data_IF_850729291183
#
_entry.id   IF_850729291183
#
_cell.length_a   1.000
_cell.length_b   1.000
_cell.length_c   1.000
_cell.angle_alpha   90.00
_cell.angle_beta   90.00
_cell.angle_gamma   90.00
#
_symmetry.space_group_name_H-M   'P 1'
#
loop_
_entity.id
_entity.type
_entity.pdbx_description
1 polymer ?
#
# COMPACT_ATOMS: atom_id res chain seq x y z
N UNK A 1 -28.61 -9.01 -18.50
CA UNK A 1 -28.22 -9.52 -17.24
C UNK A 1 -28.68 -11.07 -17.06
N UNK A 2 -28.06 -11.36 -16.41
CA UNK A 2 -29.38 -13.32 -15.93
C UNK A 2 -29.87 -13.43 -14.65
N UNK A 3 -30.43 -14.41 -14.39
CA UNK A 3 -31.04 -14.97 -13.71
C UNK A 3 -30.61 -14.36 -12.39
N UNK A 4 -29.35 -15.13 -11.76
CA UNK A 4 -28.34 -13.58 -10.44
C UNK A 4 -28.96 -12.65 -10.47
N UNK A 5 -28.73 -11.88 -11.47
CA UNK A 5 -28.56 -10.62 -11.11
C UNK A 5 -30.62 -9.94 -11.33
N UNK A 6 -30.93 -10.44 -11.76
CA UNK A 6 -33.03 -10.13 -11.17
C UNK A 6 -33.08 -10.42 -10.63
N UNK A 7 -32.57 -11.78 -9.37
CA UNK A 7 -32.99 -12.09 -8.08
C UNK A 7 -32.65 -11.41 -7.05
N UNK A 8 -31.23 -10.57 -7.52
CA UNK A 8 -30.32 -9.69 -6.44
C UNK A 8 -30.94 -7.93 -6.77
N UNK A 9 -31.61 -7.82 -7.96
CA UNK A 9 -32.62 -6.56 -8.43
C UNK A 9 -33.52 -6.63 -7.34
N UNK A 10 -34.54 -7.67 -7.45
CA UNK A 10 -36.20 -8.03 -6.83
C UNK A 10 -35.40 -8.14 -5.27
N UNK A 11 -34.62 -8.63 -4.96
CA UNK A 11 -34.21 -7.66 -3.31
C UNK A 11 -33.80 -6.62 -3.34
N UNK A 12 -33.25 -6.21 -3.76
CA UNK A 12 -33.01 -4.36 -3.74
C UNK A 12 -34.46 -3.69 -3.75
N UNK A 13 -35.43 -4.54 -4.84
CA UNK A 13 -36.68 -3.44 -4.85
C UNK A 13 -37.49 -3.59 -3.70
N UNK A 14 -37.67 -5.04 -3.03
CA UNK A 14 -38.10 -5.40 -2.07
C UNK A 14 -37.59 -4.45 -0.75
N UNK A 15 -36.18 -4.12 -0.28
CA UNK A 15 -35.62 -3.30 0.75
C UNK A 15 -35.90 -1.84 -0.02
N UNK A 16 -36.47 -1.54 -0.80
CA UNK A 16 -37.15 -0.43 -1.11
C UNK A 16 -38.18 -0.14 -1.24
N UNK A 17 -39.01 -0.98 -1.53
CA UNK A 17 -40.74 -0.73 -0.90
C UNK A 17 -40.87 -0.63 0.39
N UNK A 18 -39.86 -1.90 1.20
CA UNK A 18 -40.00 -1.50 2.73
C UNK A 18 -39.34 -0.57 3.46
N UNK A 19 -38.96 0.33 2.73
CA UNK A 19 -38.29 1.50 2.94
C UNK A 19 -39.38 2.80 2.86
N UNK A 20 -39.88 2.65 1.57
CA UNK A 20 -41.03 4.10 1.51
C UNK A 20 -42.15 3.16 2.54
N UNK A 21 -42.50 2.21 2.69
CA UNK A 21 -43.72 1.54 3.48
C UNK A 21 -43.06 1.96 4.92
N UNK A 22 -42.10 1.65 5.34
CA UNK A 22 -41.73 1.81 6.54
C UNK A 22 -41.57 3.62 6.93
N UNK A 23 -41.85 4.53 6.61
CA UNK A 23 -41.56 5.89 6.51
C UNK A 23 -43.04 6.86 5.89
N UNK A 24 -43.58 6.43 5.60
CA UNK A 24 -45.41 6.68 5.07
C UNK A 24 -46.44 6.34 5.58
N UNK A 25 -46.45 4.45 5.57
CA UNK A 25 -47.98 3.97 6.12
C UNK A 25 -47.51 3.11 7.53
N UNK A 26 -46.61 2.51 7.07
CA UNK A 26 -46.73 1.64 8.56
C UNK A 26 -46.50 1.81 10.11
N UNK A 27 -45.65 2.90 9.87
CA UNK A 27 -45.42 4.00 11.32
C UNK A 27 -47.07 4.57 11.52
N UNK A 28 -48.04 4.79 10.54
CA UNK A 28 -49.26 5.32 11.15
C UNK A 28 -50.23 4.70 11.58
N UNK A 29 -49.95 3.21 10.76
CA UNK A 29 -50.97 1.99 10.81
C UNK A 29 -50.56 1.28 12.30
N UNK A 30 -49.31 0.98 12.80
CA UNK A 30 -48.44 0.39 13.54
C UNK A 30 -48.24 1.01 14.91
N UNK A 31 -48.34 2.19 14.75
CA UNK A 31 -47.32 3.09 15.67
C UNK A 31 -45.89 2.91 15.58
N UNK A 32 -44.58 3.92 15.97
CA UNK A 32 -43.84 4.07 15.84
C UNK A 32 -43.20 2.72 16.15
N UNK A 33 -43.17 2.84 17.30
CA UNK A 33 -42.86 1.65 18.84
C UNK A 33 -42.56 0.25 17.89
N UNK A 34 -43.80 0.03 17.77
CA UNK A 34 -43.72 -1.72 17.14
C UNK A 34 -43.49 -1.93 15.54
N UNK A 35 -43.52 -0.62 15.23
CA UNK A 35 -42.47 -0.82 13.73
C UNK A 35 -41.17 -0.93 13.98
N UNK A 36 -40.94 0.12 14.37
CA UNK A 36 -39.00 0.00 15.05
C UNK A 36 -38.78 -1.32 15.56
N UNK A 37 -39.40 -2.13 16.51
CA UNK A 37 -38.97 -2.47 17.84
C UNK A 37 -39.40 -4.37 17.29
N UNK A 38 -40.63 -4.56 16.51
CA UNK A 38 -41.09 -5.68 16.20
C UNK A 38 -40.94 -5.90 14.42
N UNK A 39 -41.63 -4.75 13.70
CA UNK A 39 -41.78 -5.17 12.41
C UNK A 39 -40.25 -5.37 11.69
N UNK A 40 -39.64 -4.01 11.73
CA UNK A 40 -38.49 -4.02 10.88
C UNK A 40 -37.38 -5.09 11.47
N UNK A 41 -36.94 -5.69 12.96
CA UNK A 41 -36.44 -7.23 12.97
C UNK A 41 -37.01 -8.11 12.38
N UNK A 42 -38.01 -8.52 12.08
CA UNK A 42 -38.68 -9.20 11.40
C UNK A 42 -39.13 -9.25 10.42
N UNK A 43 -38.98 -8.24 9.63
CA UNK A 43 -38.75 -8.05 8.02
C UNK A 43 -37.19 -8.66 7.96
N UNK A 44 -36.18 -8.02 8.61
CA UNK A 44 -34.47 -8.46 8.04
C UNK A 44 -34.48 -9.76 8.67
N UNK A 45 -35.62 -10.43 9.75
CA UNK A 45 -35.25 -11.76 9.81
C UNK A 45 -35.79 -12.69 8.41
N UNK A 46 -36.88 -12.34 8.14
CA UNK A 46 -37.49 -13.14 6.94
C UNK A 46 -36.57 -13.39 5.83
N UNK A 47 -36.13 -11.88 5.39
CA UNK A 47 -35.19 -12.19 4.62
C UNK A 47 -33.83 -12.92 4.54
N UNK A 48 -33.40 -12.56 6.10
CA UNK A 48 -32.05 -13.27 5.91
C UNK A 48 -32.77 -14.87 6.06
N UNK A 49 -33.86 -15.37 6.79
CA UNK A 49 -33.76 -16.98 6.26
C UNK A 49 -34.32 -16.98 5.03
N UNK A 50 -34.86 -16.09 4.26
CA UNK A 50 -35.24 -16.46 2.73
C UNK A 50 -33.63 -16.66 2.38
N UNK A 51 -32.99 -16.07 2.45
CA UNK A 51 -31.32 -15.85 1.81
C UNK A 51 -31.06 -16.95 2.39
N UNK A 52 -30.64 -17.56 3.93
CA UNK A 52 -29.99 -18.89 4.48
C UNK A 52 -30.51 -20.08 3.45
N UNK A 53 -32.19 -20.41 3.16
CA UNK A 53 -32.32 -21.38 2.21
C UNK A 53 -31.64 -21.45 0.57
N UNK A 54 -30.98 -20.31 0.34
CA UNK A 54 -30.71 -20.36 -1.17
C UNK A 54 -29.54 -20.55 -1.18
N UNK A 55 -28.45 -21.55 -2.39
CA UNK A 55 -27.46 -21.89 -2.74
C UNK A 55 -26.86 -20.33 -1.89
N UNK A 56 -25.50 -21.83 -0.93
CA UNK A 56 -24.60 -20.74 -0.62
C UNK A 56 -23.52 -20.18 -1.41
N UNK A 57 -23.12 -18.76 -1.33
CA UNK A 57 -22.41 -18.53 -2.34
C UNK A 57 -21.45 -18.18 -1.59
N UNK A 58 -19.77 -17.80 -2.47
CA UNK A 58 -18.66 -17.90 -2.05
C UNK A 58 -18.46 -16.01 -2.22
N UNK A 59 -17.50 -15.75 -1.45
CA UNK A 59 -17.49 -14.11 -1.61
C UNK A 59 -15.94 -14.27 -2.75
N UNK A 60 -16.01 -12.94 -3.50
CA UNK A 60 -14.79 -12.87 -4.13
C UNK A 60 -13.13 -13.04 -4.45
N UNK A 61 -13.18 -12.43 -3.06
CA UNK A 61 -11.61 -12.68 -2.86
C UNK A 61 -11.17 -14.22 -2.28
N UNK A 62 -9.51 -13.90 -1.98
CA UNK A 62 -8.83 -15.04 -1.50
C UNK A 62 -9.25 -15.68 -0.60
N UNK A 63 -9.58 -16.99 -0.66
CA UNK A 63 -10.41 -17.91 0.88
C UNK A 63 -8.85 -17.89 1.74
N UNK A 64 -7.58 -18.14 1.13
CA UNK A 64 -6.35 -17.56 2.48
C UNK A 64 -6.28 -16.79 2.88
N UNK A 65 -6.85 -15.76 2.66
CA UNK A 65 -6.73 -14.45 2.96
C UNK A 65 -7.92 -13.89 4.33
N UNK A 66 -8.73 -15.01 4.29
CA UNK A 66 -9.97 -15.12 5.06
C UNK A 66 -10.00 -14.42 6.61
N UNK A 67 -9.29 -15.38 6.88
CA UNK A 67 -8.59 -14.90 8.55
C UNK A 67 -7.86 -13.67 8.90
N UNK A 68 -7.15 -13.42 7.55
CA UNK A 68 -6.77 -12.20 7.92
C UNK A 68 -7.57 -10.87 7.50
N UNK A 69 -8.67 -10.85 6.70
CA UNK A 69 -9.35 -10.12 6.37
C UNK A 69 -10.69 -9.63 7.85
N UNK A 70 -10.74 -10.80 8.38
CA UNK A 70 -11.55 -10.64 10.02
C UNK A 70 -10.64 -10.33 11.15
N UNK A 71 -9.08 -10.30 11.71
CA UNK A 71 -8.49 -9.55 12.31
C UNK A 71 -8.50 -8.06 11.59
N UNK A 72 -8.62 -7.59 10.80
CA UNK A 72 -8.24 -6.31 10.14
C UNK A 72 -9.79 -5.43 10.01
N UNK A 73 -10.96 -6.05 9.38
CA UNK A 73 -12.05 -5.39 10.45
C UNK A 73 -12.23 -5.58 11.74
N UNK A 74 -11.78 -6.07 12.80
CA UNK A 74 -11.57 -5.91 13.98
C UNK A 74 -10.86 -4.65 14.52
N UNK A 75 -9.48 -4.37 13.84
CA UNK A 75 -8.61 -3.53 14.04
C UNK A 75 -9.27 -2.28 13.62
N UNK A 76 -10.14 -2.74 12.73
CA UNK A 76 -11.15 -1.11 11.95
C UNK A 76 -12.13 -0.64 12.94
N UNK A 77 -12.30 -1.37 13.83
CA UNK A 77 -13.99 -1.64 14.47
C UNK A 77 -13.30 -0.61 15.85
N UNK A 78 -11.61 -1.44 16.79
CA UNK A 78 -11.42 -1.10 17.67
C UNK A 78 -11.10 -0.21 17.57
N UNK A 79 -9.90 0.97 16.34
CA UNK A 79 -9.54 1.88 16.39
C UNK A 79 -10.55 3.07 15.69
N UNK A 80 -11.71 2.46 15.04
CA UNK A 80 -12.66 3.69 14.94
C UNK A 80 -13.06 4.00 16.17
N UNK A 81 -13.74 3.34 17.27
CA UNK A 81 -14.06 2.98 18.79
C UNK A 81 -13.46 4.09 19.67
N UNK A 82 -11.96 3.55 19.36
CA UNK A 82 -10.94 4.49 19.95
C UNK A 82 -10.94 5.95 19.59
N UNK A 83 -10.79 6.73 18.26
CA UNK A 83 -11.04 7.72 17.69
C UNK A 83 -12.56 8.27 18.02
N UNK A 84 -13.62 7.69 18.30
CA UNK A 84 -14.47 8.17 18.73
C UNK A 84 -14.55 8.53 20.33
N UNK A 85 -14.62 7.78 20.93
CA UNK A 85 -13.82 8.01 21.95
C UNK A 85 -13.10 9.55 22.81
N UNK A 86 -12.15 9.08 21.78
CA UNK A 86 -11.04 10.41 21.65
C UNK A 86 -11.34 11.76 21.87
N UNK A 87 -12.44 11.84 20.54
CA UNK A 87 -12.69 12.81 20.68
C UNK A 87 -13.92 13.76 21.52
N UNK A 88 -14.11 12.66 22.46
CA UNK A 88 -14.70 12.87 23.52
C UNK A 88 -14.05 13.98 24.28
N UNK A 89 -12.89 13.56 24.44
CA UNK A 89 -11.76 14.42 25.22
C UNK A 89 -11.71 15.57 24.67
N UNK A 90 -12.14 16.12 23.43
CA UNK A 90 -11.88 17.53 22.97
C UNK A 90 -13.39 17.95 23.28
N UNK A 91 -14.44 17.21 22.65
CA UNK A 91 -15.63 18.19 22.89
C UNK A 91 -16.54 17.94 24.14
N UNK A 92 -16.46 16.87 24.90
CA UNK A 92 -16.80 17.13 25.86
C UNK A 92 -17.28 15.23 25.54
N UNK A 93 -17.97 14.93 27.44
CA UNK A 93 -18.56 13.85 27.57
C UNK A 93 -19.91 14.14 28.30
N UNK A 94 -21.17 13.01 27.51
CA UNK A 94 -22.64 13.05 27.90
C UNK A 94 -23.17 12.18 28.64
N UNK A 95 -23.99 12.28 29.06
CA UNK A 95 -25.02 10.85 29.23
C UNK A 95 -25.25 9.95 27.94
N UNK A 96 -25.38 8.38 27.78
CA UNK A 96 -26.06 7.82 27.15
C UNK A 96 -27.64 8.28 26.52
N UNK A 97 -27.88 8.73 25.12
CA UNK A 97 -29.56 8.37 24.85
C UNK A 97 -30.16 7.24 25.42
N UNK A 98 -29.43 6.08 25.59
CA UNK A 98 -30.22 5.06 25.52
C UNK A 98 -30.26 4.61 27.38
N UNK A 99 -31.30 3.60 27.20
CA UNK A 99 -31.91 3.09 28.99
C UNK A 99 -30.80 2.09 29.36
N UNK A 100 -30.22 3.31 30.88
CA UNK A 100 -29.52 2.27 31.65
C UNK A 100 -30.12 0.79 32.52
N UNK A 101 -31.18 0.48 31.90
CA UNK A 101 -31.64 -0.56 32.45
C UNK A 101 -31.67 -1.69 31.49
N UNK A 102 -31.14 -3.02 32.21
CA UNK A 102 -31.10 -4.31 31.49
C UNK A 102 -32.18 -4.54 30.24
N UNK A 103 -32.99 -4.70 30.95
CA UNK A 103 -34.60 -4.15 30.02
C UNK A 103 -34.03 -3.42 28.45
N UNK A 104 -34.14 -2.42 28.63
CA UNK A 104 -33.41 -1.37 27.92
C UNK A 104 -32.34 -1.78 26.77
N UNK A 105 -31.25 -2.49 27.50
CA UNK A 105 -30.12 -3.08 27.13
C UNK A 105 -30.66 -3.77 25.64
N UNK A 106 -31.26 -4.96 26.51
CA UNK A 106 -31.78 -5.89 26.13
C UNK A 106 -32.93 -5.61 24.73
N UNK A 107 -33.47 -4.77 24.83
CA UNK A 107 -34.58 -4.64 23.46
C UNK A 107 -33.73 -3.90 22.59
N UNK A 108 -32.57 -2.51 22.70
CA UNK A 108 -31.72 -2.13 21.53
C UNK A 108 -31.04 -3.15 20.90
N UNK A 109 -30.55 -4.33 21.57
CA UNK A 109 -29.11 -4.65 21.18
C UNK A 109 -30.18 -6.13 20.44
N UNK A 110 -31.58 -6.51 20.54
CA UNK A 110 -32.17 -7.57 19.84
C UNK A 110 -33.45 -6.74 18.84
N UNK A 111 -33.51 -5.03 18.99
CA UNK A 111 -33.99 -5.07 17.64
C UNK A 111 -33.18 -4.20 17.15
N UNK A 112 -32.01 -3.05 17.69
CA UNK A 112 -31.34 -3.11 16.15
C UNK A 112 -30.50 -3.35 16.00
N UNK A 113 -29.60 -4.20 17.10
CA UNK A 113 -28.19 -4.59 16.40
C UNK A 113 -28.67 -6.37 15.82
N UNK A 114 -29.93 -6.74 15.81
CA UNK A 114 -30.06 -8.38 15.02
C UNK A 114 -30.48 -7.93 13.60
N UNK A 115 -30.91 -6.29 13.44
CA UNK A 115 -31.02 -5.78 12.12
C UNK A 115 -29.97 -5.26 11.32
N UNK A 116 -29.23 -4.69 12.02
CA UNK A 116 -27.66 -4.42 11.78
C UNK A 116 -26.79 -5.52 11.06
N UNK A 117 -26.92 -6.79 11.88
CA UNK A 117 -26.14 -8.06 11.73
C UNK A 117 -26.71 -8.77 10.47
N UNK A 118 -27.98 -8.51 10.39
CA UNK A 118 -28.92 -9.46 9.21
C UNK A 118 -28.81 -8.55 7.90
N UNK A 119 -28.73 -7.26 8.11
CA UNK A 119 -28.43 -6.40 7.29
C UNK A 119 -27.22 -7.18 5.93
N UNK A 120 -26.03 -7.26 6.96
CA UNK A 120 -24.93 -7.92 6.11
C UNK A 120 -25.23 -8.93 5.48
N UNK A 121 -25.76 -9.94 6.29
CA UNK A 121 -25.91 -10.94 5.60
C UNK A 121 -26.60 -10.90 3.94
N UNK A 122 -27.63 -10.19 3.90
CA UNK A 122 -28.30 -9.94 2.66
C UNK A 122 -27.22 -9.03 1.88
N UNK A 123 -26.54 -7.95 2.26
CA UNK A 123 -25.89 -7.72 1.68
C UNK A 123 -24.67 -8.36 0.72
N UNK A 124 -23.84 -9.27 1.98
CA UNK A 124 -23.43 -10.38 0.85
C UNK A 124 -24.02 -11.14 -0.12
N UNK A 125 -25.27 -11.64 0.05
CA UNK A 125 -25.60 -12.28 -0.86
C UNK A 125 -25.92 -11.79 -2.38
N UNK A 126 -26.65 -10.18 -2.37
CA UNK A 126 -26.48 -9.24 -3.53
C UNK A 126 -25.34 -9.44 -3.91
N UNK A 127 -24.31 -8.89 -2.97
CA UNK A 127 -23.07 -8.78 -4.16
C UNK A 127 -22.23 -9.76 -4.27
N UNK A 128 -22.32 -10.87 -3.75
CA UNK A 128 -21.48 -11.91 -3.85
C UNK A 128 -22.18 -12.90 -4.92
N UNK A 129 -23.56 -13.07 -5.33
CA UNK A 129 -24.31 -13.52 -5.92
C UNK A 129 -24.01 -12.92 -7.96
N UNK A 130 -24.49 -11.57 -7.43
CA UNK A 130 -23.83 -11.25 -9.34
C UNK A 130 -22.48 -11.52 -9.76
N UNK A 131 -22.62 -11.66 -11.30
CA UNK A 131 -21.07 -11.95 -12.27
C UNK A 131 -20.44 -10.45 -11.83
N UNK A 132 -19.16 -10.79 -11.96
CA UNK A 132 -17.73 -10.04 -11.51
C UNK A 132 -18.02 -8.96 -12.48
N UNK A 133 -18.74 -8.64 -13.67
CA UNK A 133 -18.85 -7.41 -14.55
C UNK A 133 -20.35 -6.32 -13.68
N UNK A 134 -20.60 -6.87 -13.32
CA UNK A 134 -22.15 -6.31 -12.83
C UNK A 134 -21.65 -5.86 -11.67
N UNK A 135 -20.85 -6.37 -10.83
CA UNK A 135 -20.16 -6.02 -9.34
C UNK A 135 -20.16 -3.94 -9.14
N UNK A 136 -19.84 -3.82 -9.81
CA UNK A 136 -19.89 -2.26 -10.15
C UNK A 136 -21.25 -1.46 -9.76
N UNK A 137 -22.02 -1.90 -10.47
CA UNK A 137 -23.66 -1.59 -10.20
C UNK A 137 -24.10 -1.88 -9.56
N UNK A 138 -24.07 -3.27 -8.82
CA UNK A 138 -24.43 -3.29 -7.83
C UNK A 138 -23.83 -2.82 -6.36
N UNK A 139 -23.01 -2.84 -6.22
CA UNK A 139 -22.25 -2.17 -4.80
C UNK A 139 -22.89 -0.45 -5.02
N UNK A 140 -22.58 0.01 -6.41
CA UNK A 140 -23.10 1.72 -6.17
C UNK A 140 -24.91 1.32 -5.72
N UNK A 141 -25.83 0.22 -6.28
CA UNK A 141 -27.38 0.23 -5.73
C UNK A 141 -27.14 0.22 -3.77
N UNK A 142 -25.81 -1.21 -4.02
CA UNK A 142 -26.34 -1.53 -2.41
C UNK A 142 -26.14 -0.36 -1.46
N UNK A 143 -25.09 0.04 -1.63
CA UNK A 143 -24.57 1.79 -0.89
C UNK A 143 -25.53 2.85 -0.67
N UNK A 144 -26.03 3.10 -1.87
CA UNK A 144 -27.23 3.39 -2.19
C UNK A 144 -28.33 3.49 -1.07
N UNK A 145 -28.77 1.83 -1.32
CA UNK A 145 -30.08 1.78 -1.10
C UNK A 145 -29.86 1.45 0.60
N UNK A 146 -28.76 0.92 1.20
CA UNK A 146 -28.82 0.61 2.23
C UNK A 146 -28.41 1.57 3.14
N UNK A 147 -27.46 2.94 2.57
CA UNK A 147 -27.29 4.05 3.19
C UNK A 147 -28.83 4.70 3.41
N UNK A 148 -29.56 4.71 2.36
CA UNK A 148 -31.05 5.36 2.65
C UNK A 148 -31.88 4.58 4.16
N UNK A 149 -32.09 3.36 3.80
CA UNK A 149 -32.01 2.40 4.87
C UNK A 149 -31.48 3.40 6.45
N UNK A 150 -30.37 3.32 6.57
CA UNK A 150 -30.03 3.90 7.78
C UNK A 150 -30.03 5.12 8.67
N UNK A 151 -30.78 6.03 7.48
CA UNK A 151 -30.53 7.86 7.38
C UNK A 151 -31.96 7.56 7.83
N UNK A 152 -32.15 8.89 8.71
CA UNK A 152 -33.54 9.13 9.41
C UNK A 152 -34.01 10.11 7.99
N UNK A 153 -35.32 9.86 7.69
CA UNK A 153 -35.70 10.65 6.28
C UNK A 153 -36.30 11.55 6.89
N UNK A 154 -36.98 11.30 8.26
CA UNK A 154 -38.06 12.18 8.54
C UNK A 154 -37.27 13.42 9.20
N UNK A 155 -36.13 13.86 9.55
CA UNK A 155 -35.16 15.24 9.76
C UNK A 155 -34.75 15.52 8.40
N UNK A 156 -34.48 14.53 7.22
CA UNK A 156 -34.64 14.85 6.47
C UNK A 156 -35.62 15.85 5.44
N UNK A 157 -36.32 15.38 5.49
CA UNK A 157 -37.95 16.27 5.14
C UNK A 157 -38.42 17.24 5.89
N UNK A 158 -37.59 17.56 7.61
CA UNK A 158 -38.10 19.11 8.37
C UNK A 158 -36.70 19.61 7.81
N UNK A 159 -35.78 19.43 7.05
CA UNK A 159 -34.90 20.98 6.76
C UNK A 159 -35.57 22.01 5.61
N UNK A 160 -35.16 22.90 6.41
CA UNK A 160 -36.10 24.13 5.90
C UNK A 160 -35.10 25.32 4.83
N UNK A 161 -33.54 25.24 5.82
CA UNK A 161 -32.84 25.77 5.09
C UNK A 161 -31.39 25.25 4.58
N UNK A 162 -30.59 26.41 3.97
CA UNK A 162 -29.25 25.36 3.17
C UNK A 162 -28.29 24.99 4.02
N UNK A 163 -28.05 25.53 5.35
CA UNK A 163 -27.38 25.34 6.53
C UNK A 163 -28.23 24.39 7.08
N UNK A 164 -29.10 23.72 7.27
CA UNK A 164 -29.73 22.50 8.12
C UNK A 164 -29.20 21.25 6.89
N UNK A 165 -29.24 21.74 5.52
CA UNK A 165 -29.08 20.68 5.07
C UNK A 165 -27.64 20.40 4.54
N UNK A 166 -26.91 21.25 4.62
CA UNK A 166 -25.21 21.05 4.50
C UNK A 166 -24.98 20.30 6.06
N UNK A 167 -25.24 20.70 7.37
CA UNK A 167 -24.99 19.95 8.51
C UNK A 167 -25.64 18.66 8.84
N UNK A 168 -27.10 18.45 7.86
CA UNK A 168 -27.16 17.15 7.36
C UNK A 168 -26.73 16.02 6.81
N UNK A 169 -26.27 16.91 5.84
CA UNK A 169 -24.93 15.71 4.70
C UNK A 169 -23.66 14.97 5.44
N UNK A 170 -23.51 16.85 6.22
CA UNK A 170 -22.29 16.46 6.73
C UNK A 170 -22.39 15.57 7.88
N UNK A 171 -23.23 15.74 9.19
CA UNK A 171 -23.40 14.77 10.59
C UNK A 171 -24.34 13.58 9.78
N UNK A 172 -24.60 13.15 9.21
CA UNK A 172 -25.74 11.94 8.88
C UNK A 172 -24.94 11.37 7.33
N UNK A 173 -25.60 12.21 6.44
CA UNK A 173 -25.70 11.18 5.22
C UNK A 173 -23.96 10.63 4.96
N UNK A 174 -22.59 11.77 4.71
CA UNK A 174 -21.62 11.49 4.41
C UNK A 174 -21.37 10.21 5.44
N UNK A 175 -21.14 10.45 6.45
CA UNK A 175 -20.58 8.89 7.42
C UNK A 175 -21.17 7.75 6.82
N UNK A 176 -22.62 7.73 7.03
CA UNK A 176 -23.49 6.62 6.29
C UNK A 176 -23.14 6.06 5.17
N UNK A 177 -22.89 7.05 4.19
CA UNK A 177 -22.24 6.09 2.87
C UNK A 177 -21.07 6.18 2.71
N UNK A 178 -19.86 6.84 3.78
CA UNK A 178 -18.66 6.34 3.75
C UNK A 178 -18.87 4.76 4.42
N UNK A 179 -19.67 4.52 5.46
CA UNK A 179 -19.55 3.41 6.09
C UNK A 179 -20.02 2.30 5.13
N UNK A 180 -21.20 2.00 4.56
CA UNK A 180 -21.42 1.69 3.39
C UNK A 180 -20.28 1.19 2.24
N UNK A 181 -19.88 1.93 2.00
CA UNK A 181 -19.39 1.84 0.78
C UNK A 181 -17.60 1.02 1.83
N UNK A 182 -17.34 1.32 2.86
CA UNK A 182 -16.75 0.31 3.45
C UNK A 182 -17.06 -1.20 3.62
N UNK A 183 -18.30 -1.16 3.94
CA UNK A 183 -18.82 -2.53 4.63
C UNK A 183 -19.07 -3.10 3.26
N UNK A 184 -19.45 -2.86 2.30
CA UNK A 184 -20.12 -3.28 0.87
C UNK A 184 -18.43 -4.13 0.72
N UNK A 185 -17.42 -3.22 0.50
CA UNK A 185 -15.80 -3.46 0.49
C UNK A 185 -15.68 -4.72 0.98
N UNK A 186 -15.92 -4.69 2.24
CA UNK A 186 -15.36 -6.09 3.03
C UNK A 186 -16.38 -7.24 2.67
N UNK A 187 -17.78 -7.02 2.46
CA UNK A 187 -18.39 -7.60 1.97
C UNK A 187 -18.24 -8.71 0.33
N UNK A 188 -17.21 -7.89 -0.01
CA UNK A 188 -16.77 -7.93 -1.71
C UNK A 188 -15.62 -8.82 -1.12
N UNK A 189 -15.14 -8.80 -0.51
CA UNK A 189 -13.69 -9.61 -0.42
C UNK A 189 -13.62 -10.72 0.72
N UNK A 190 -14.50 -10.22 1.74
CA UNK A 190 -14.75 -11.87 3.09
C UNK A 190 -16.27 -12.30 3.59
N UNK A 191 -17.12 -11.63 2.73
CA UNK A 191 -18.47 -11.95 2.80
C UNK A 191 -18.84 -11.40 4.21
N UNK A 192 -19.82 -11.99 4.86
CA UNK A 192 -20.63 -11.06 5.93
C UNK A 192 -19.95 -10.72 7.01
N UNK A 193 -18.83 -12.00 7.51
CA UNK A 193 -18.22 -11.50 8.72
C UNK A 193 -17.46 -10.82 8.85
N UNK A 194 -16.54 -10.05 8.00
CA UNK A 194 -15.75 -8.84 8.47
C UNK A 194 -16.54 -7.25 8.56
N UNK A 195 -18.16 -7.41 7.53
CA UNK A 195 -18.38 -6.23 7.79
C UNK A 195 -19.30 -6.73 9.41
N UNK A 196 -20.23 -7.52 9.82
CA UNK A 196 -20.59 -7.69 11.02
C UNK A 196 -19.75 -7.20 12.18
N UNK A 197 -18.33 -7.66 11.77
CA UNK A 197 -16.85 -7.78 13.22
C UNK A 197 -17.17 -5.84 13.34
N UNK A 198 -17.02 -5.55 11.87
CA UNK A 198 -16.65 -4.25 12.07
C UNK A 198 -18.18 -3.14 12.71
N UNK A 199 -19.13 -3.36 11.85
CA UNK A 199 -20.35 -2.71 12.52
C UNK A 199 -21.04 -3.08 13.98
N UNK A 200 -20.31 -4.30 14.12
CA UNK A 200 -20.92 -4.49 15.55
C UNK A 200 -19.58 -3.88 16.92
N UNK A 201 -18.23 -3.88 16.43
CA UNK A 201 -17.49 -2.95 17.20
C UNK A 201 -17.44 -1.63 17.36
N UNK A 202 -18.48 -1.04 16.44
CA UNK A 202 -18.96 0.63 16.00
C UNK A 202 -20.31 0.93 16.74
N UNK A 203 -20.85 -0.24 17.09
CA UNK A 203 -22.39 0.32 17.62
C UNK A 203 -22.98 -0.17 18.90
N UNK A 204 -22.09 -1.57 18.95
CA UNK A 204 -22.41 -1.80 20.83
C UNK A 204 -21.88 -1.50 21.67
N UNK A 205 -20.91 -0.90 21.54
CA UNK A 205 -20.22 0.06 22.63
C UNK A 205 -21.26 1.34 23.13
N UNK A 206 -22.09 1.98 21.77
CA UNK A 206 -23.00 2.99 21.83
C UNK A 206 -23.78 2.92 22.40
N UNK A 207 -24.48 1.78 22.73
CA UNK A 207 -25.96 0.78 22.99
C UNK A 207 -25.85 0.94 24.43
N UNK A 208 -24.60 0.33 24.93
CA UNK A 208 -24.46 -0.73 26.26
C UNK A 208 -23.69 0.62 27.18
N UNK A 209 -22.67 1.85 26.43
CA UNK A 209 -21.97 2.19 27.65
C UNK A 209 -23.13 3.66 28.11
N UNK A 210 -22.93 3.63 29.26
CA UNK A 210 -23.52 4.71 29.96
C UNK A 210 -23.20 6.17 30.21
N UNK A 211 -21.97 6.04 28.90
CA UNK A 211 -21.35 7.78 28.97
C UNK A 211 -20.96 7.57 27.60
N UNK A 212 -21.70 8.37 26.72
CA UNK A 212 -20.94 8.90 25.33
C UNK A 212 -19.90 9.99 24.98
N UNK A 213 -18.97 9.80 24.03
CA UNK A 213 -18.95 11.22 23.80
C UNK A 213 -19.97 12.63 23.26
N UNK A 214 -20.07 13.35 23.51
CA UNK A 214 -21.14 14.31 23.00
C UNK A 214 -20.03 15.51 21.95
N UNK A 215 -19.92 14.46 20.99
CA UNK A 215 -19.17 15.24 19.87
C UNK A 215 -19.73 16.26 19.05
N UNK A 216 -19.29 17.52 18.90
CA UNK A 216 -20.37 18.60 17.68
C UNK A 216 -19.74 17.69 16.21
N UNK A 217 -20.99 18.38 15.86
CA UNK A 217 -21.86 17.72 14.80
C UNK A 217 -20.03 17.97 13.57
N UNK A 218 -18.90 18.89 13.45
CA UNK A 218 -18.08 18.97 12.24
C UNK A 218 -17.04 17.77 12.92
N UNK A 219 -17.11 17.90 14.11
CA UNK A 219 -16.46 16.17 14.99
C UNK A 219 -16.39 15.03 14.35
N UNK A 220 -18.19 14.69 14.62
CA UNK A 220 -18.67 13.54 14.08
C UNK A 220 -18.67 13.12 12.70
N UNK A 221 -19.11 14.11 11.68
CA UNK A 221 -18.83 13.79 10.15
C UNK A 221 -17.26 14.02 9.91
N UNK A 222 -16.61 14.51 10.23
CA UNK A 222 -14.71 14.58 10.25
C UNK A 222 -14.69 12.95 10.02
N UNK A 223 -14.56 12.35 11.69
CA UNK A 223 -14.26 11.08 12.09
C UNK A 223 -15.39 9.84 11.38
N UNK A 224 -16.46 10.52 10.84
CA UNK A 224 -17.46 9.09 10.64
C UNK A 224 -17.33 9.32 9.00
N UNK A 225 -16.44 10.04 8.47
CA UNK A 225 -16.03 10.15 6.72
C UNK A 225 -14.65 9.86 6.96
N UNK A 226 -13.67 10.31 7.49
CA UNK A 226 -12.04 10.24 6.87
C UNK A 226 -12.10 8.71 8.10
N UNK A 227 -12.46 8.32 9.27
CA UNK A 227 -12.23 6.86 9.57
C UNK A 227 -12.50 5.61 8.50
N UNK A 228 -13.73 5.36 8.02
CA UNK A 228 -13.95 4.45 6.76
C UNK A 228 -13.31 4.48 5.64
N UNK A 229 -12.97 6.00 5.47
CA UNK A 229 -11.80 6.40 4.09
C UNK A 229 -10.72 5.93 4.32
N UNK A 230 -9.93 6.13 5.30
CA UNK A 230 -8.70 5.51 5.78
C UNK A 230 -8.86 4.05 5.58
N UNK A 231 -9.60 3.41 6.42
CA UNK A 231 -9.89 1.72 6.22
C UNK A 231 -10.22 1.22 5.29
N UNK A 232 -10.71 1.62 3.93
CA UNK A 232 -10.99 1.06 2.94
C UNK A 232 -9.87 1.34 1.92
N UNK A 233 -8.66 2.47 1.98
CA UNK A 233 -7.39 2.73 1.66
C UNK A 233 -6.65 1.58 2.27
N UNK A 234 -6.41 1.48 3.68
CA UNK A 234 -5.45 0.61 4.15
C UNK A 234 -6.01 -0.91 3.57
N UNK A 235 -7.46 -1.28 3.90
CA UNK A 235 -7.77 -2.95 3.97
C UNK A 235 -7.19 -2.97 2.04
N UNK A 236 -7.58 -2.33 1.48
CA UNK A 236 -7.29 -2.40 -0.20
C UNK A 236 -5.55 -2.88 -0.74
N UNK A 237 -5.02 -1.88 0.21
CA UNK A 237 -3.59 -2.24 -0.16
C UNK A 237 -3.11 -3.04 0.72
N UNK A 238 -2.98 -3.24 1.64
CA UNK A 238 -2.71 -4.56 2.58
C UNK A 238 -3.14 -6.10 2.01
N UNK A 239 -4.48 -5.84 1.67
CA UNK A 239 -5.06 -6.70 0.95
C UNK A 239 -4.67 -7.31 -0.34
N UNK A 240 -4.46 -6.67 -1.10
CA UNK A 240 -3.86 -6.60 -2.58
C UNK A 240 -2.18 -6.71 -2.42
N UNK A 241 -1.70 -6.86 -1.14
CA UNK A 241 -0.12 -6.75 -0.59
C UNK A 241 0.21 -8.47 -0.60
N UNK A 242 -0.93 -8.77 0.19
CA UNK A 242 -0.79 -10.05 0.73
C UNK A 242 -1.50 -10.89 -0.23
N UNK A 243 -2.46 -10.64 -1.33
CA UNK A 243 -2.95 -11.58 -2.40
C UNK A 243 -1.73 -11.23 -3.66
N UNK A 244 -0.79 -10.17 -3.72
CA UNK A 244 0.06 -10.23 -4.50
C UNK A 244 0.94 -11.81 -4.27
N UNK A 245 1.71 -11.33 -2.68
CA UNK A 245 2.51 -12.20 -2.20
C UNK A 245 2.34 -13.85 -2.17
N UNK A 246 0.99 -14.16 -2.14
CA UNK A 246 0.56 -15.29 -2.38
C UNK A 246 0.30 -15.66 -3.73
N UNK A 247 0.34 -14.91 -4.62
CA UNK A 247 0.45 -15.30 -6.32
C UNK A 247 1.78 -15.55 -6.45
N UNK A 248 2.46 -14.77 -6.13
CA UNK A 248 4.16 -15.08 -6.52
C UNK A 248 4.51 -16.02 -5.68
N UNK A 249 4.08 -16.81 -4.23
CA UNK A 249 4.10 -18.29 -3.69
C UNK A 249 3.96 -19.17 -4.20
N UNK A 250 2.46 -19.04 -5.11
CA UNK A 250 1.89 -20.09 -5.84
C UNK A 250 2.58 -20.45 -7.11
N UNK A 251 3.11 -19.42 -7.53
CA UNK A 251 4.03 -19.14 -8.79
C UNK A 251 5.80 -19.74 -8.33
N UNK A 252 6.00 -19.38 -7.24
CA UNK A 252 7.21 -20.20 -6.70
C UNK A 252 7.09 -21.15 -6.04
N UNK A 253 6.88 -22.36 -6.00
CA UNK A 253 7.10 -23.47 -6.07
C UNK A 253 8.62 -23.51 -6.43
N UNK A 254 9.38 -22.39 -5.06
CA UNK A 254 11.12 -22.50 -5.71
C UNK A 254 11.52 -23.79 -5.94
N UNK A 255 12.24 -24.28 -7.21
CA UNK A 255 13.48 -24.71 -6.94
C UNK A 255 14.69 -24.26 -5.94
N UNK A 256 15.02 -24.75 -5.05
CA UNK A 256 16.03 -24.58 -4.24
C UNK A 256 17.54 -23.58 -5.05
N UNK A 257 17.87 -24.25 -6.25
CA UNK A 257 19.34 -24.06 -6.85
C UNK A 257 19.16 -22.61 -6.93
N UNK A 258 17.87 -21.84 -7.04
CA UNK A 258 17.67 -20.25 -7.61
C UNK A 258 18.04 -19.29 -6.32
N UNK A 259 17.37 -19.91 -5.30
CA UNK A 259 18.11 -18.97 -3.82
C UNK A 259 19.66 -19.57 -3.74
N UNK A 260 20.39 -20.36 -3.79
CA UNK A 260 21.20 -20.49 -3.31
C UNK A 260 22.19 -19.98 -4.11
N UNK A 261 21.82 -19.66 -5.74
CA UNK A 261 22.98 -18.84 -6.88
C UNK A 261 22.85 -17.57 -6.78
N UNK A 262 21.62 -17.03 -6.37
CA UNK A 262 21.27 -15.07 -5.30
C UNK A 262 22.39 -15.06 -4.52
N UNK A 263 22.02 -15.80 -3.15
CA UNK A 263 23.20 -16.38 -1.66
C UNK A 263 24.53 -16.24 -2.16
N UNK A 264 25.25 -17.29 -3.53
CA UNK A 264 26.36 -17.16 -3.59
C UNK A 264 26.58 -15.54 -4.32
N UNK A 265 26.16 -15.42 -5.47
CA UNK A 265 26.29 -14.13 -5.96
C UNK A 265 26.14 -12.40 -4.86
N UNK A 266 25.01 -12.72 -3.87
CA UNK A 266 25.35 -11.83 -2.50
C UNK A 266 26.44 -12.11 -1.88
N UNK A 267 26.98 -13.00 -1.84
CA UNK A 267 28.21 -13.45 -0.66
C UNK A 267 29.19 -12.89 -1.43
N UNK A 268 29.30 -12.93 -2.76
CA UNK A 268 30.33 -12.38 -3.65
C UNK A 268 30.63 -10.83 -3.90
N UNK A 269 29.01 -10.36 -4.05
CA UNK A 269 29.09 -8.74 -4.12
C UNK A 269 29.34 -8.07 -3.18
N UNK A 270 29.30 -8.40 -1.91
CA UNK A 270 29.52 -8.65 -0.44
C UNK A 270 31.32 -8.44 0.05
N UNK A 271 31.71 -9.56 -0.74
CA UNK A 271 33.20 -9.68 -0.59
C UNK A 271 33.72 -8.62 -1.77
N UNK A 272 33.35 -7.83 -2.43
CA UNK A 272 33.41 -6.87 -3.62
C UNK A 272 33.16 -6.00 -2.84
N UNK A 273 32.17 -5.77 -2.52
CA UNK A 273 32.36 -4.22 -1.83
C UNK A 273 33.32 -4.09 -0.45
N UNK A 274 33.20 -5.21 0.04
CA UNK A 274 34.36 -4.60 1.45
C UNK A 274 35.65 -5.02 0.63
N UNK A 275 36.14 -4.80 -0.40
CA UNK A 275 37.71 -5.15 -0.86
C UNK A 275 38.09 -6.41 -0.67
N UNK A 276 37.59 -7.05 -0.62
CA UNK A 276 38.83 -8.55 -0.20
C UNK A 276 39.16 -8.91 -1.50
N UNK A 277 38.63 -8.20 -2.23
CA UNK A 277 39.41 -8.91 -3.73
C UNK A 277 40.95 -7.34 -3.79
N UNK A 278 41.72 -7.88 -4.39
CA UNK A 278 42.51 -6.78 -4.38
C UNK A 278 42.50 -6.27 -5.79
N UNK A 279 41.22 -6.49 -6.80
CA UNK A 279 40.79 -5.51 -7.68
C UNK A 279 39.85 -4.57 -7.35
N UNK A 280 40.86 -3.29 -8.11
CA UNK A 280 39.45 -2.20 -7.82
C UNK A 280 39.40 -1.86 -9.23
N UNK A 281 38.13 -1.10 -9.41
CA UNK A 281 38.12 -0.21 -11.11
C UNK A 281 38.63 1.11 -11.10
N UNK A 282 38.71 1.74 -12.70
CA UNK A 282 39.62 2.67 -12.32
C UNK A 282 38.71 3.34 -13.85
N UNK A 283 38.11 4.28 -13.88
CA UNK A 283 37.53 4.39 -15.58
C UNK A 283 38.62 5.60 -16.09
N UNK A 284 38.68 5.46 -17.38
CA UNK A 284 39.59 5.91 -18.55
C UNK A 284 38.84 7.08 -18.60
N UNK A 285 39.37 8.50 -18.42
CA UNK A 285 39.01 9.85 -18.86
C UNK A 285 39.73 10.20 -19.93
N UNK A 286 41.22 10.00 -20.84
CA UNK A 286 41.52 10.76 -21.40
C UNK A 286 42.10 9.39 -22.68
N UNK A 287 42.51 10.30 -23.97
CA UNK A 287 42.92 9.25 -24.71
C UNK A 287 44.17 9.42 -25.03
N UNK A 288 44.81 9.07 -24.12
CA UNK A 288 46.15 8.94 -24.07
C UNK A 288 46.58 7.35 -24.49
N UNK A 289 45.94 6.17 -23.84
CA UNK A 289 46.08 4.85 -24.18
C UNK A 289 45.37 4.62 -25.30
N UNK A 290 44.98 5.41 -26.13
CA UNK A 290 43.95 5.17 -27.27
C UNK A 290 45.43 4.34 -28.56
N UNK A 291 45.05 3.47 -29.24
CA UNK A 291 44.09 2.42 -28.95
C UNK A 291 43.63 1.19 -28.10
N UNK A 292 44.52 1.08 -27.09
CA UNK A 292 44.77 0.12 -26.28
C UNK A 292 43.75 0.16 -25.42
N UNK A 293 43.42 1.36 -24.90
CA UNK A 293 42.43 1.55 -23.94
C UNK A 293 41.22 2.54 -24.00
N UNK A 294 40.12 3.30 -24.34
CA UNK A 294 39.27 4.43 -24.86
C UNK A 294 38.74 4.93 -23.64
N UNK A 295 38.58 6.18 -23.97
CA UNK A 295 38.09 7.46 -23.04
C UNK A 295 36.17 6.56 -22.50
N UNK A 296 35.96 6.36 -21.62
CA UNK A 296 34.60 5.64 -20.99
C UNK A 296 34.78 3.82 -20.57
N UNK A 297 36.33 3.59 -21.21
CA UNK A 297 36.39 2.04 -20.79
C UNK A 297 36.68 2.11 -18.87
N UNK A 298 36.10 0.92 -18.48
CA UNK A 298 36.80 0.60 -16.91
C UNK A 298 37.77 -0.16 -17.61
N UNK A 299 39.26 0.30 -16.68
CA UNK A 299 40.68 -0.70 -16.56
C UNK A 299 40.32 -0.86 -15.09
N UNK A 300 40.54 -2.71 -14.88
CA UNK A 300 40.41 -3.15 -13.51
C UNK A 300 42.10 -3.36 -13.14
N UNK A 301 42.23 -2.64 -12.10
CA UNK A 301 43.50 -2.93 -11.39
C UNK A 301 43.77 -3.99 -10.27
N UNK A 302 44.83 -4.47 -10.35
CA UNK A 302 45.05 -5.10 -9.07
C UNK A 302 45.82 -4.17 -8.61
N UNK A 303 46.08 -4.25 -6.89
CA UNK A 303 46.54 -3.29 -6.22
C UNK A 303 48.02 -3.97 -6.27
N UNK A 304 48.85 -2.97 -6.16
CA UNK A 304 50.81 -3.72 -6.13
C UNK A 304 51.43 -3.04 -5.27
N UNK A 305 52.53 -3.07 -4.88
CA UNK A 305 53.15 -2.35 -4.52
C UNK A 305 54.53 -1.94 -4.86
N UNK A 306 54.50 -1.69 -5.94
CA UNK A 306 55.07 -1.63 -7.03
C UNK A 306 56.75 -2.55 -7.26
N UNK A 307 56.27 -3.74 -6.93
CA UNK A 307 56.93 -5.14 -7.16
C UNK A 307 56.42 -5.80 -8.29
N UNK A 308 57.39 -6.68 -8.98
CA UNK A 308 57.17 -7.59 -9.75
C UNK A 308 55.97 -6.69 -11.20
N UNK A 309 56.67 -5.62 -11.27
CA UNK A 309 56.38 -4.95 -12.59
C UNK A 309 57.25 -4.99 -13.83
N UNK A 310 56.86 -5.16 -15.12
CA UNK A 310 57.56 -5.17 -16.29
C UNK A 310 57.17 -4.49 -17.13
N UNK A 311 58.55 -4.04 -18.36
CA UNK A 311 58.97 -3.05 -19.01
C UNK A 311 57.36 -3.56 -19.94
N UNK A 312 56.16 -2.58 -20.50
CA UNK A 312 55.02 -2.72 -21.34
C UNK A 312 53.95 -3.07 -20.10
N UNK A 313 53.95 -3.07 -18.66
CA UNK A 313 52.69 -2.90 -17.92
C UNK A 313 52.20 -1.46 -18.17
N UNK A 314 50.74 -1.90 -18.05
CA UNK A 314 49.77 -0.66 -17.51
C UNK A 314 49.45 -0.27 -16.31
N UNK A 315 50.24 0.38 -15.78
CA UNK A 315 50.06 0.80 -14.38
C UNK A 315 49.28 2.47 -14.57
N UNK A 316 48.51 2.39 -13.06
CA UNK A 316 47.93 3.52 -12.37
C UNK A 316 48.94 4.07 -11.19
N UNK A 317 49.38 5.26 -11.53
CA UNK A 317 50.12 5.50 -10.43
C UNK A 317 49.98 7.34 -10.46
N UNK A 318 50.10 7.78 -9.09
CA UNK A 318 49.89 8.73 -8.72
C UNK A 318 50.68 10.51 -8.98
N UNK A 319 50.29 11.13 -9.22
CA UNK A 319 51.68 12.48 -9.73
C UNK A 319 51.88 13.56 -8.85
N UNK A 320 50.93 13.54 -7.91
CA UNK A 320 51.05 14.48 -6.87
C UNK A 320 49.22 15.19 -6.36
N UNK A 321 49.02 15.17 -7.97
CA UNK A 321 47.49 15.82 -7.74
C UNK A 321 46.53 14.77 -8.64
N UNK A 322 46.95 13.96 -9.97
CA UNK A 322 45.94 13.19 -10.25
C UNK A 322 46.03 11.66 -10.07
N UNK A 323 45.53 10.59 -10.61
CA UNK A 323 45.65 9.83 -11.10
C UNK A 323 45.83 9.40 -12.56
N UNK A 324 47.27 8.71 -12.81
CA UNK A 324 47.78 8.61 -14.57
C UNK A 324 47.72 7.02 -14.81
N UNK A 325 46.94 6.54 -16.02
CA UNK A 325 47.44 5.55 -16.58
C UNK A 325 47.77 5.20 -17.64
N UNK A 326 49.45 4.78 -17.21
CA UNK A 326 49.83 4.57 -18.73
C UNK A 326 50.99 3.38 -18.67
N UNK A 327 51.59 3.39 -19.95
CA UNK A 327 52.61 1.76 -20.01
C UNK A 327 53.99 2.11 -19.27
N UNK A 328 54.45 1.15 -18.68
CA UNK A 328 55.59 1.50 -18.59
C UNK A 328 56.10 0.88 -19.71
N UNK A 329 57.61 1.93 -20.21
CA UNK A 329 58.69 1.59 -21.52
C UNK A 329 59.88 1.54 -20.79
N UNK A 330 60.27 1.78 -19.78
CA UNK A 330 61.92 1.53 -19.44
C UNK A 330 61.85 1.81 -18.03
N UNK A 331 62.77 0.87 -16.98
CA UNK A 331 62.94 0.98 -15.45
C UNK A 331 64.32 1.25 -15.43
N UNK A 332 64.90 1.76 -14.42
CA UNK A 332 65.78 2.24 -14.34
C UNK A 332 67.04 1.73 -13.24
N UNK A 333 67.85 0.72 -13.74
CA UNK A 333 68.41 -0.34 -12.72
C UNK A 333 69.06 0.61 -11.63
N UNK A 334 69.80 1.85 -11.49
CA UNK A 334 70.57 2.27 -10.90
C UNK A 334 68.89 2.89 -9.47
N UNK A 335 68.01 3.19 -9.76
CA UNK A 335 67.02 3.71 -8.81
C UNK A 335 65.84 3.23 -8.85
N UNK A 336 65.68 2.41 -9.20
CA UNK A 336 64.21 1.36 -9.40
C UNK A 336 62.94 2.27 -9.49
N UNK A 337 63.40 3.38 -10.99
CA UNK A 337 62.32 4.15 -11.22
C UNK A 337 61.38 3.77 -12.15
N UNK A 338 60.47 4.03 -12.46
CA UNK A 338 59.83 3.56 -13.93
C UNK A 338 59.42 5.06 -15.20
N UNK A 339 59.69 4.63 -16.08
CA UNK A 339 59.56 5.27 -17.21
C UNK A 339 58.75 5.11 -17.68
N UNK A 340 57.17 6.24 -17.83
CA UNK A 340 56.30 5.86 -18.16
C UNK A 340 55.63 6.45 -20.02
N UNK A 341 54.94 5.74 -20.60
CA UNK A 341 54.08 6.58 -21.37
C UNK A 341 52.83 6.18 -21.87
N UNK A 342 52.10 7.21 -22.14
CA UNK A 342 51.06 6.74 -22.84
C UNK A 342 51.04 6.48 -24.26
N UNK A 343 50.47 5.28 -24.62
CA UNK A 343 50.51 4.37 -25.69
C UNK A 343 50.25 5.18 -27.30
N UNK A 344 49.29 6.89 -26.64
CA UNK A 344 49.00 7.64 -28.22
C UNK A 344 50.01 8.69 -27.68
N UNK A 345 50.80 8.69 -27.02
CA UNK A 345 51.41 10.15 -27.10
C UNK A 345 52.49 9.96 -27.39
N UNK A 346 53.37 11.26 -28.12
CA UNK A 346 54.62 11.23 -29.18
C UNK A 346 55.99 10.92 -28.55
N UNK A 347 56.02 11.90 -26.85
CA UNK A 347 57.25 11.50 -25.81
C UNK A 347 56.57 10.83 -24.53
N UNK A 348 58.20 10.20 -24.26
CA UNK A 348 57.77 9.66 -22.77
C UNK A 348 57.48 10.92 -21.58
N UNK A 349 56.83 10.66 -20.46
CA UNK A 349 56.85 11.24 -19.43
C UNK A 349 58.00 11.51 -19.03
N UNK A 350 57.84 12.85 -18.53
CA UNK A 350 58.78 13.84 -17.88
C UNK A 350 59.75 13.39 -16.61
N UNK A 351 58.53 12.84 -16.16
CA UNK A 351 58.67 12.64 -14.12
C UNK A 351 58.86 10.90 -14.21
N UNK A 352 60.00 10.31 -13.35
CA UNK A 352 60.03 9.26 -13.59
C UNK A 352 58.85 9.05 -12.05
N UNK A 353 58.45 7.57 -12.41
CA UNK A 353 57.59 7.02 -11.44
C UNK A 353 58.73 6.37 -10.63
N UNK A 354 58.49 6.39 -8.83
CA UNK A 354 58.83 5.90 -7.94
C UNK A 354 57.65 4.92 -7.34
N UNK A 355 58.04 3.49 -7.23
CA UNK A 355 57.36 2.37 -6.49
C UNK A 355 55.91 2.54 -5.88
N UNK A 356 56.53 3.48 -4.80
CA UNK A 356 55.34 3.88 -3.89
C UNK A 356 54.22 4.95 -4.38
N UNK A 357 54.54 5.40 -5.11
CA UNK A 357 53.17 6.17 -6.65
C UNK A 357 52.58 5.49 -7.08
N UNK A 358 52.78 4.00 -7.32
CA UNK A 358 51.76 3.32 -7.82
C UNK A 358 50.56 2.33 -7.19
N UNK A 359 49.45 2.52 -7.39
CA UNK A 359 48.35 2.14 -6.68
C UNK A 359 48.08 0.56 -7.33
N UNK A 360 48.43 0.32 -8.96
CA UNK A 360 47.57 -0.88 -9.06
C UNK A 360 48.09 -1.06 -10.89
N UNK A 361 48.58 -2.37 -11.43
CA UNK A 361 48.80 -2.78 -12.49
C UNK A 361 47.08 -3.48 -13.01
N UNK A 362 47.03 -2.76 -14.34
CA UNK A 362 45.93 -3.24 -14.79
C UNK A 362 45.74 -4.72 -15.47
N UNK A 363 45.10 -5.60 -15.47
CA UNK A 363 44.84 -6.91 -15.68
C UNK A 363 43.66 -6.91 -16.85
N UNK A 364 43.03 -5.98 -17.14
CA UNK A 364 41.92 -5.74 -17.47
C UNK A 364 41.13 -4.91 -18.67
N UNK A 365 40.19 -4.93 -18.71
CA UNK A 365 39.67 -3.52 -19.70
C UNK A 365 37.99 -4.26 -20.15
N UNK A 366 36.98 -3.82 -19.23
CA UNK A 366 35.66 -3.54 -19.26
C UNK A 366 35.42 -2.52 -20.57
N UNK A 367 34.73 -2.98 -22.28
CA UNK A 367 34.63 -1.60 -22.93
C UNK A 367 33.05 -1.14 -22.62
N UNK A 368 33.10 0.25 -22.65
CA UNK A 368 32.21 0.65 -23.13
C UNK A 368 30.79 1.01 -21.74
N UNK A 369 31.19 0.51 -20.13
CA UNK A 369 30.76 0.26 -19.31
C UNK A 369 30.61 1.62 -18.53
N UNK A 370 32.16 2.16 -18.19
CA UNK A 370 32.28 3.82 -17.67
C UNK A 370 31.65 4.61 -18.42
N UNK A 371 31.08 5.03 -19.73
CA UNK A 371 30.24 5.71 -20.30
C UNK A 371 29.46 6.16 -19.33
N UNK A 372 28.32 5.99 -18.57
CA UNK A 372 27.13 6.18 -17.66
C UNK A 372 27.86 7.35 -16.83
N UNK A 373 29.23 7.00 -16.24
CA UNK A 373 29.82 7.51 -14.90
C UNK A 373 30.10 9.02 -16.00
N UNK A 374 30.89 9.16 -16.95
CA UNK A 374 31.77 10.12 -17.65
C UNK A 374 30.24 10.97 -18.30
N UNK A 375 29.16 10.24 -18.48
CA UNK A 375 27.87 10.97 -18.88
C UNK A 375 27.35 11.94 -17.43
N UNK A 376 27.38 11.12 -16.60
CA UNK A 376 27.64 12.00 -15.24
C UNK A 376 28.23 13.03 -14.45
N UNK A 377 29.43 13.05 -15.23
CA UNK A 377 30.81 13.93 -14.77
C UNK A 377 30.69 15.33 -15.52
N UNK A 378 29.73 15.21 -16.85
CA UNK A 378 30.07 16.01 -17.71
C UNK A 378 29.06 17.23 -17.75
N UNK A 379 28.32 17.14 -16.85
CA UNK A 379 27.65 18.15 -15.74
C UNK A 379 28.10 19.03 -15.05
N UNK A 380 29.53 18.99 -14.60
CA UNK A 380 30.83 19.67 -14.57
C UNK A 380 31.79 19.83 -14.72
N UNK A 381 32.03 21.28 -16.18
CA UNK A 381 32.87 21.64 -16.96
C UNK A 381 34.23 21.75 -15.82
N UNK A 382 35.31 20.97 -16.06
CA UNK A 382 36.23 21.14 -15.68
C UNK A 382 36.95 22.39 -16.79
N UNK A 383 37.60 23.52 -16.46
CA UNK A 383 37.77 24.38 -16.98
C UNK A 383 39.14 23.97 -17.81
N UNK A 384 38.83 24.24 -19.17
CA UNK A 384 39.77 23.48 -20.43
C UNK A 384 40.71 24.84 -20.90
N UNK A 385 41.08 25.76 -19.87
CA UNK A 385 42.04 27.01 -19.53
C UNK A 385 43.25 26.60 -19.22
N UNK A 386 43.88 25.38 -18.44
CA UNK A 386 45.27 25.39 -17.97
C UNK A 386 45.88 23.62 -18.20
N UNK A 387 45.63 23.57 -19.88
CA UNK A 387 46.87 23.15 -20.36
C UNK A 387 46.83 23.28 -22.32
N UNK A 388 48.01 23.96 -21.42
CA UNK A 388 48.83 24.66 -22.98
C UNK A 388 49.77 23.06 -23.06
N UNK A 389 50.10 23.36 -24.43
CA UNK A 389 50.79 22.02 -24.97
C UNK A 389 51.68 21.39 -24.45
#
# INVERSE_FOLDING_TARGET
MGKREYEALIIIAIILLSLILGNTVLPVLLGSSIYINVFKPVFWLAMSIYIWKQPRIRFKGKLKLYSFILIWSAICGITYMSVYFAGGFMDGIGASPYSRKLTGILINVLSFGSVLLMMELVRNYIINRVKKKYVPLFFILVVLVFSLYRLNLKIMMSIETWQQAVQYVAEFAGPEIMTNILLTYMVYIGGAYPAIIYIALTTLPIWISPVLPNLRWITKAFIGIMMPTVFIITIHQVYRKQARELKLRDQKREKPAAWIAVSIFSIALIWFAAGVFPIFPTIILTGSMEPTIYPGDVALMVKTNGKDLNIGDVIQYWTGDIFIVHRIISIDEKTGRYQTKGDNNSAPDLRLVDAGQIRGKMVGVVPKIGMISVLFRSGRQIPREEVEF
#
